data_IF_363782945174
#
_entry.id   IF_363782945174
#
_cell.length_a   1.000
_cell.length_b   1.000
_cell.length_c   1.000
_cell.angle_alpha   90.00
_cell.angle_beta   90.00
_cell.angle_gamma   90.00
#
_symmetry.space_group_name_H-M   'P 1'
#
loop_
_entity.id
_entity.type
_entity.pdbx_description
1 polymer ?
#
# COMPACT_ATOMS: atom_id res chain seq x y z
N UNK A 1 -4.83 -12.24 -17.12
CA UNK A 1 -4.11 -12.93 -15.99
C UNK A 1 -5.44 -13.39 -15.25
N UNK A 2 -5.65 -14.35 -14.78
CA UNK A 2 -6.75 -14.35 -13.71
C UNK A 2 -6.48 -14.11 -12.42
N UNK A 3 -7.16 -13.87 -11.67
CA UNK A 3 -7.86 -13.59 -10.26
C UNK A 3 -7.82 -14.78 -9.41
N UNK A 4 -7.24 -15.21 -8.67
CA UNK A 4 -6.99 -16.06 -7.81
C UNK A 4 -7.16 -15.33 -6.76
N UNK A 5 -8.20 -16.09 -5.75
CA UNK A 5 -8.31 -16.32 -4.37
C UNK A 5 -7.32 -16.87 -3.82
N UNK A 6 -7.19 -15.88 -2.49
CA UNK A 6 -6.22 -17.10 -1.47
C UNK A 6 -6.92 -18.46 -0.99
N UNK A 7 -6.46 -18.93 0.10
CA UNK A 7 -6.87 -20.71 0.38
C UNK A 7 -8.63 -20.36 0.93
N UNK A 8 -8.31 -19.03 2.20
CA UNK A 8 -9.05 -19.05 3.27
C UNK A 8 -10.16 -17.50 2.24
N UNK A 9 -10.01 -18.06 1.10
CA UNK A 9 -11.01 -17.45 0.17
C UNK A 9 -11.40 -15.60 0.14
N UNK A 10 -10.36 -15.00 1.34
CA UNK A 10 -10.94 -13.47 1.60
C UNK A 10 -10.05 -12.39 0.69
N UNK A 11 -8.86 -13.02 -0.08
CA UNK A 11 -7.96 -11.96 -0.89
C UNK A 11 -8.16 -12.30 -2.07
N UNK A 12 -7.90 -11.21 -3.31
CA UNK A 12 -8.08 -11.64 -4.43
C UNK A 12 -6.50 -11.15 -4.71
N UNK A 13 -5.88 -12.37 -5.49
CA UNK A 13 -4.38 -12.12 -6.04
C UNK A 13 -4.17 -12.09 -7.43
N UNK A 14 -3.08 -11.69 -8.18
CA UNK A 14 -3.04 -11.72 -9.14
C UNK A 14 -1.87 -12.75 -9.38
N UNK A 15 -2.27 -13.70 -9.80
CA UNK A 15 -1.67 -14.88 -10.05
C UNK A 15 -0.03 -14.34 -11.04
N UNK A 16 0.96 -13.62 -10.52
CA UNK A 16 2.32 -13.62 -11.29
C UNK A 16 3.49 -13.55 -10.61
N UNK A 17 4.35 -13.85 -11.35
CA UNK A 17 5.68 -13.43 -10.72
C UNK A 17 6.05 -12.44 -9.64
N UNK A 18 5.10 -11.49 -9.65
CA UNK A 18 5.24 -10.50 -9.22
C UNK A 18 4.74 -10.39 -7.70
N UNK A 19 5.12 -9.75 -6.96
CA UNK A 19 5.16 -9.27 -5.50
C UNK A 19 4.00 -8.98 -4.87
N UNK A 20 2.61 -10.04 -4.86
CA UNK A 20 1.41 -10.06 -4.27
C UNK A 20 0.27 -8.43 -4.59
N UNK A 21 0.98 -7.54 -4.39
CA UNK A 21 0.24 -6.60 -4.62
C UNK A 21 1.11 -5.22 -5.29
N UNK A 22 2.36 -5.44 -5.52
CA UNK A 22 3.60 -5.00 -6.14
C UNK A 22 3.75 -5.13 -7.07
N UNK A 23 4.59 -4.30 -8.26
CA UNK A 23 5.00 -5.02 -9.49
C UNK A 23 6.70 -4.96 -9.47
N UNK A 24 6.90 -5.00 -8.13
CA UNK A 24 7.95 -5.73 -7.88
C UNK A 24 8.11 -7.07 -8.54
N UNK A 25 9.75 -7.76 -9.17
CA UNK A 25 9.90 -9.37 -9.06
C UNK A 25 10.48 -9.55 -7.76
N UNK A 26 9.88 -10.62 -7.46
CA UNK A 26 10.34 -11.38 -6.35
C UNK A 26 11.78 -11.62 -6.55
N UNK A 27 12.01 -12.31 -7.27
CA UNK A 27 13.46 -12.51 -7.85
C UNK A 27 14.78 -11.42 -7.96
N UNK A 28 13.53 -10.23 -8.38
CA UNK A 28 14.39 -8.80 -8.02
C UNK A 28 15.02 -8.72 -6.81
N UNK A 29 13.97 -9.21 -5.37
CA UNK A 29 14.39 -8.87 -4.28
C UNK A 29 15.08 -9.55 -3.65
N UNK A 30 15.15 -11.21 -3.83
CA UNK A 30 15.59 -11.85 -3.17
C UNK A 30 17.55 -12.21 -3.46
N UNK A 31 17.56 -11.02 -4.56
CA UNK A 31 19.07 -11.20 -5.72
C UNK A 31 19.71 -9.64 -4.79
N UNK A 32 18.50 -8.66 -4.27
CA UNK A 32 18.98 -7.37 -3.20
C UNK A 32 20.30 -7.75 -2.76
N UNK A 33 21.52 -7.19 -2.35
CA UNK A 33 22.48 -6.80 -1.59
C UNK A 33 21.55 -5.81 -0.62
N UNK A 34 21.13 -5.72 0.75
CA UNK A 34 20.79 -4.44 0.65
C UNK A 34 22.23 -4.40 1.76
N UNK A 35 22.99 -3.10 1.48
CA UNK A 35 23.66 -2.82 2.30
C UNK A 35 23.19 -2.07 3.27
N UNK A 36 23.60 -1.92 4.67
CA UNK A 36 22.97 -1.19 6.17
C UNK A 36 22.75 0.06 4.98
N UNK A 37 21.28 0.46 5.79
CA UNK A 37 20.89 1.85 4.92
C UNK A 37 21.48 2.84 6.50
N UNK A 38 21.71 3.98 6.33
CA UNK A 38 21.84 5.28 7.00
C UNK A 38 20.06 5.57 7.66
N UNK A 39 19.94 5.95 8.88
CA UNK A 39 18.71 6.48 9.14
C UNK A 39 18.91 7.92 8.58
N UNK A 40 18.53 8.46 7.72
CA UNK A 40 18.27 10.29 7.51
C UNK A 40 17.72 10.63 8.60
N UNK A 41 16.58 10.34 9.03
CA UNK A 41 15.88 10.51 10.34
C UNK A 41 15.52 9.60 11.55
N UNK A 42 16.95 9.45 12.61
CA UNK A 42 16.64 8.47 12.83
C UNK A 42 15.34 8.53 14.24
N UNK A 43 15.00 9.73 15.08
CA UNK A 43 13.84 10.23 15.50
C UNK A 43 12.25 9.89 14.88
N UNK A 44 12.41 10.00 13.49
CA UNK A 44 10.58 9.79 12.73
C UNK A 44 10.54 8.38 12.25
N UNK A 45 9.63 7.82 12.79
CA UNK A 45 8.29 6.80 12.50
C UNK A 45 8.42 6.89 11.69
N UNK A 46 8.35 5.89 10.46
CA UNK A 46 7.44 5.60 9.47
C UNK A 46 7.06 4.59 9.33
N UNK A 47 5.34 4.95 9.21
CA UNK A 47 4.34 4.30 9.36
C UNK A 47 3.09 4.12 8.00
N UNK A 48 2.79 2.43 7.85
CA UNK A 48 2.30 2.87 6.75
C UNK A 48 0.85 1.78 6.98
N UNK A 49 -0.33 2.47 6.63
CA UNK A 49 -1.37 2.26 6.64
C UNK A 49 -2.05 1.66 5.51
N UNK A 50 -2.27 0.29 5.09
CA UNK A 50 -2.66 -0.98 3.87
C UNK A 50 -3.27 -0.05 3.45
N UNK A 51 -4.47 0.26 1.84
CA UNK A 51 -5.03 0.13 1.43
C UNK A 51 -6.62 -0.58 1.61
N UNK A 52 -6.02 -1.67 1.81
CA UNK A 52 -7.60 -2.55 2.57
C UNK A 52 -7.89 -1.52 3.93
N UNK A 53 -6.69 -1.57 5.22
CA UNK A 53 -7.66 -1.10 5.89
C UNK A 53 -8.36 0.48 5.43
N UNK A 54 -7.72 1.47 4.80
CA UNK A 54 -8.74 2.55 4.21
C UNK A 54 -10.40 2.38 3.44
N UNK A 55 -10.08 1.39 2.46
CA UNK A 55 -11.01 1.51 1.49
C UNK A 55 -11.89 -0.16 1.35
N UNK A 56 -11.04 -0.90 2.36
CA UNK A 56 -11.67 -2.38 1.97
C UNK A 56 -12.21 -2.42 2.95
N UNK A 57 -11.85 -2.29 4.27
CA UNK A 57 -12.43 -2.31 5.35
C UNK A 57 -13.28 -0.89 6.24
N UNK A 58 -12.94 0.01 5.73
CA UNK A 58 -13.22 1.35 6.00
C UNK A 58 -13.63 1.80 7.41
N UNK A 59 -14.89 2.08 7.57
CA UNK A 59 -15.55 2.58 8.79
C UNK A 59 -15.55 1.38 9.69
N UNK A 60 -15.07 0.21 9.58
CA UNK A 60 -14.96 -1.27 10.17
C UNK A 60 -13.32 -1.12 11.26
N UNK A 61 -12.50 -0.40 10.36
CA UNK A 61 -11.07 -0.20 10.93
C UNK A 61 -10.25 1.42 10.88
N UNK A 62 -10.55 1.99 9.53
CA UNK A 62 -9.65 3.09 9.58
C UNK A 62 -9.69 4.00 11.13
N UNK A 63 -10.93 4.38 11.69
CA UNK A 63 -11.78 5.37 13.06
C UNK A 63 -10.74 4.83 13.98
N UNK A 64 -10.66 3.64 14.55
CA UNK A 64 -9.83 3.35 15.31
C UNK A 64 -8.43 3.41 15.22
N UNK A 65 -8.04 3.32 13.95
CA UNK A 65 -6.38 3.30 13.79
C UNK A 65 -5.88 4.71 13.67
N UNK A 66 -7.11 5.76 13.40
CA UNK A 66 -6.76 7.22 13.14
C UNK A 66 -6.76 7.94 14.72
N UNK A 67 -7.53 7.28 15.78
CA UNK A 67 -7.76 7.72 16.89
C UNK A 67 -6.51 7.53 17.92
N UNK A 68 -5.69 6.07 17.02
CA UNK A 68 -4.57 5.34 17.91
C UNK A 68 -3.65 6.55 17.16
N UNK A 69 -3.64 6.67 15.90
CA UNK A 69 -2.34 7.81 15.57
C UNK A 69 -2.48 8.82 16.11
N UNK A 70 -3.74 10.00 16.26
CA UNK A 70 -3.74 10.83 17.16
C UNK A 70 -3.54 10.75 18.62
N UNK A 71 -2.96 9.84 19.06
CA UNK A 71 -2.90 9.56 21.01
C UNK A 71 -1.58 9.49 20.41
N UNK A 72 -0.66 9.09 19.93
CA UNK A 72 0.86 8.52 19.65
C UNK A 72 1.38 9.92 18.95
N UNK A 73 0.68 10.61 18.07
CA UNK A 73 1.68 11.43 17.97
C UNK A 73 1.84 12.98 18.84
N UNK A 74 1.77 13.13 20.15
CA UNK A 74 2.01 14.21 20.57
C UNK A 74 3.59 13.86 21.27
N UNK A 75 3.65 12.25 20.81
CA UNK A 75 4.83 11.36 22.23
C UNK A 75 5.81 11.39 20.85
N UNK A 76 5.40 10.54 19.37
CA UNK A 76 6.30 10.42 18.24
C UNK A 76 6.39 11.41 17.17
N UNK A 77 7.48 11.77 16.27
CA UNK A 77 7.48 12.45 15.18
C UNK A 77 7.31 11.14 14.15
N UNK A 78 5.91 11.34 13.21
CA UNK A 78 5.74 10.09 12.35
C UNK A 78 5.49 10.95 10.86
N UNK A 79 5.56 9.84 10.16
CA UNK A 79 5.56 9.65 8.62
C UNK A 79 4.39 9.25 8.73
N UNK A 80 3.37 9.37 7.85
CA UNK A 80 2.42 8.52 7.46
C UNK A 80 2.68 8.10 5.73
N UNK A 81 2.08 7.20 5.73
CA UNK A 81 2.15 6.71 4.11
C UNK A 81 0.99 5.62 3.67
N UNK A 82 0.46 5.60 2.75
CA UNK A 82 -0.74 4.86 2.47
C UNK A 82 -0.51 3.77 1.53
N UNK A 83 -1.20 2.67 1.05
CA UNK A 83 -1.33 1.99 0.31
C UNK A 83 -2.31 2.01 -0.64
N UNK A 84 -2.48 1.16 -1.61
CA UNK A 84 -3.60 1.21 -3.00
C UNK A 84 -4.66 0.29 -2.56
N UNK A 85 -4.37 -0.71 -1.79
CA UNK A 85 -5.35 -2.24 -1.69
C UNK A 85 -5.78 -2.64 -2.70
N UNK A 86 -7.26 -3.40 -2.66
CA UNK A 86 -7.90 -3.91 -3.58
C UNK A 86 -7.76 -3.19 -5.11
N UNK A 87 -8.10 -1.65 -4.94
CA UNK A 87 -7.83 -0.83 -5.79
C UNK A 87 -7.00 -0.76 -7.25
N UNK A 88 -5.79 -0.97 -6.08
CA UNK A 88 -4.62 -1.18 -6.84
C UNK A 88 -4.03 -2.37 -7.56
N UNK A 89 -4.48 -3.45 -6.94
CA UNK A 89 -4.48 -4.77 -7.71
C UNK A 89 -5.42 -4.64 -8.56
N UNK A 90 -6.53 -4.51 -8.71
CA UNK A 90 -7.48 -4.21 -10.14
C UNK A 90 -6.84 -3.71 -10.85
N UNK A 91 -6.13 -2.31 -10.93
CA UNK A 91 -5.87 -1.67 -12.11
C UNK A 91 -4.51 -2.51 -12.53
N UNK A 92 -3.09 -2.99 -11.81
CA UNK A 92 -2.80 -3.73 -12.30
C UNK A 92 -2.92 -5.01 -13.00
N UNK A 93 -4.36 -6.04 -12.40
CA UNK A 93 -4.60 -6.72 -13.59
C UNK A 93 -5.22 -6.73 -14.79
N UNK A 94 -6.03 -5.54 -14.71
CA UNK A 94 -6.48 -4.56 -16.45
C UNK A 94 -5.30 -4.41 -17.13
N UNK A 95 -3.90 -3.68 -16.36
CA UNK A 95 -3.23 -2.55 -17.04
C UNK A 95 -2.50 -3.60 -17.53
N UNK A 96 -1.97 -4.67 -16.99
CA UNK A 96 -1.25 -6.14 -17.39
C UNK A 96 -1.87 -7.13 -18.77
N UNK A 97 -3.28 -7.07 -17.98
CA UNK A 97 -4.34 -7.91 -19.26
C UNK A 97 -3.93 -7.30 -20.85
N UNK A 98 -4.09 -5.60 -20.34
CA UNK A 98 -4.12 -4.59 -21.58
C UNK A 98 -2.68 -4.71 -22.08
N UNK A 99 -1.57 -5.09 -22.09
CA UNK A 99 -0.49 -5.34 -22.12
C UNK A 99 0.27 -3.75 -21.94
N UNK A 100 0.10 -2.83 -20.91
CA UNK A 100 0.65 -1.57 -20.56
C UNK A 100 1.79 -1.84 -20.27
N UNK A 101 2.38 -0.53 -20.39
CA UNK A 101 3.91 -0.50 -19.98
C UNK A 101 3.74 -0.95 -18.28
N UNK A 102 4.54 -1.25 -17.79
CA UNK A 102 4.65 -1.44 -16.01
C UNK A 102 4.70 -0.20 -15.77
N UNK A 103 5.77 0.42 -16.26
CA UNK A 103 6.06 2.06 -15.06
C UNK A 103 4.50 3.13 -15.16
N UNK A 104 3.58 2.86 -16.43
CA UNK A 104 2.73 3.18 -16.66
C UNK A 104 1.23 2.93 -15.47
N UNK A 105 1.32 1.48 -15.33
CA UNK A 105 0.82 1.20 -14.42
C UNK A 105 1.11 1.18 -12.98
N UNK A 106 2.03 1.12 -12.87
CA UNK A 106 3.10 1.60 -11.56
C UNK A 106 2.27 2.42 -10.97
N UNK A 107 2.52 4.29 -11.71
CA UNK A 107 1.87 5.12 -11.51
C UNK A 107 0.20 5.07 -11.52
N UNK A 108 -0.20 4.50 -11.79
CA UNK A 108 -1.78 4.22 -11.39
C UNK A 108 -1.92 3.83 -10.35
N UNK A 109 -1.42 3.19 -9.74
CA UNK A 109 -1.18 2.50 -7.88
C UNK A 109 -0.60 3.48 -7.49
N UNK A 110 0.19 4.32 -8.16
CA UNK A 110 0.70 5.81 -7.44
C UNK A 110 -0.59 6.66 -6.53
N UNK A 111 -1.27 7.20 -7.64
CA UNK A 111 -2.29 7.82 -7.76
C UNK A 111 -3.45 7.32 -7.05
N UNK A 112 -3.70 6.13 -6.90
CA UNK A 112 -4.74 5.61 -6.18
C UNK A 112 -4.33 5.49 -4.47
N UNK A 113 -2.70 5.28 -4.25
CA UNK A 113 -2.53 5.71 -2.78
C UNK A 113 -2.69 7.09 -2.68
N UNK A 114 -2.06 7.76 -3.17
CA UNK A 114 -2.35 9.21 -3.41
C UNK A 114 -4.14 9.63 -2.90
N UNK A 115 -4.58 9.66 -3.67
CA UNK A 115 -5.91 9.76 -3.17
C UNK A 115 -6.56 8.77 -1.13
N UNK A 116 -5.61 8.10 -1.30
CA UNK A 116 -6.13 7.21 0.02
C UNK A 116 -4.89 8.07 1.12
N UNK A 117 -3.92 8.71 0.80
CA UNK A 117 -3.42 9.58 1.56
C UNK A 117 -3.98 11.50 1.76
N UNK A 118 -5.03 11.36 0.85
CA UNK A 118 -6.05 12.52 0.71
C UNK A 118 -6.84 12.31 2.11
N UNK A 119 -7.21 11.04 1.93
CA UNK A 119 -8.56 10.59 2.57
C UNK A 119 -8.25 10.63 4.14
N UNK A 120 -7.20 9.72 4.70
CA UNK A 120 -6.29 9.69 5.54
C UNK A 120 -6.11 11.52 6.26
N UNK A 121 -5.65 11.69 5.39
CA UNK A 121 -5.30 13.50 5.77
C UNK A 121 -6.68 14.53 6.34
N UNK A 122 -7.74 14.03 5.55
CA UNK A 122 -8.52 14.82 5.48
C UNK A 122 -9.72 14.45 6.69
N UNK A 123 -9.28 13.73 7.23
CA UNK A 123 -9.98 12.61 8.14
C UNK A 123 -9.36 13.21 9.24
N UNK A 124 -7.79 13.23 9.22
CA UNK A 124 -7.23 13.84 10.28
C UNK A 124 -6.70 15.29 10.76
N UNK A 125 -7.81 16.11 9.87
CA UNK A 125 -7.53 17.36 9.51
C UNK A 125 -8.78 17.77 10.94
N UNK A 126 -8.44 18.84 11.80
CA UNK A 126 -9.62 19.43 12.85
C UNK A 126 -10.37 19.68 12.08
#
# INVERSE_FOLDING_TARGET
>A
MPLVRDKDGKRLHVKSRLMGESLVSKEFIDNLDIAPQERLYPDVAVMKIGGQSICDRGVKALPAILKEIVNIRRQHKMVLTTGGGTRSRHIYTIGLEMGMPTGIIAKFGSMISEQNALMVATLLSP
#
